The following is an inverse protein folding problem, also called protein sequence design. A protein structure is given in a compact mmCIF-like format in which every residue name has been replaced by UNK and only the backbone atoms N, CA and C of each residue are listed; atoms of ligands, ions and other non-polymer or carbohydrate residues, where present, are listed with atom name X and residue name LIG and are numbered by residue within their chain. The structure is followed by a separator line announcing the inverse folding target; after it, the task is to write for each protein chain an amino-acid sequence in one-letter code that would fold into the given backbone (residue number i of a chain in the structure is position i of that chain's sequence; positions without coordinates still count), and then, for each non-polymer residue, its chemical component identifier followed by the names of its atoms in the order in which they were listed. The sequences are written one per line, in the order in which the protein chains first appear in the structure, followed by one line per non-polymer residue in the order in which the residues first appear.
data_IF_701837370746
#
_entry.id   IF_701837370746
#
_cell.length_a   1.000
_cell.length_b   1.000
_cell.length_c   1.000
_cell.angle_alpha   90.00
_cell.angle_beta   90.00
_cell.angle_gamma   90.00
#
_symmetry.space_group_name_H-M   'P 1'
#
loop_
_entity.id
_entity.type
_entity.pdbx_description
1 polymer ?
#
# COMPACT_ATOMS: atom_id res chain seq x y z
N UNK A 1 25.72 0.72 -4.43
CA UNK A 1 23.60 0.36 -4.01
C UNK A 1 23.50 0.87 -2.29
N UNK A 2 22.42 1.30 -2.28
CA UNK A 2 21.73 1.40 -1.17
C UNK A 2 20.55 0.73 -0.91
N UNK A 3 20.11 0.84 0.47
CA UNK A 3 19.04 -0.08 0.25
C UNK A 3 18.30 0.92 0.38
N UNK A 4 16.65 1.02 0.13
CA UNK A 4 15.45 1.53 0.45
C UNK A 4 15.06 0.59 1.60
N UNK A 5 15.51 0.71 3.12
CA UNK A 5 14.79 -0.21 4.43
C UNK A 5 13.52 0.22 4.79
N UNK A 6 12.27 -0.53 3.75
CA UNK A 6 11.04 -0.85 4.91
C UNK A 6 10.80 -0.38 6.13
N UNK A 7 11.78 -1.81 6.76
CA UNK A 7 12.09 -1.88 8.65
C UNK A 7 11.97 -0.26 8.84
N UNK A 8 13.44 -0.28 8.41
CA UNK A 8 14.00 0.93 9.26
C UNK A 8 12.49 2.56 9.13
N UNK A 9 12.22 2.52 7.78
CA UNK A 9 11.27 3.48 8.22
C UNK A 9 10.73 2.98 8.68
N UNK A 10 9.62 2.08 8.45
CA UNK A 10 8.22 1.91 9.05
C UNK A 10 8.16 2.13 10.93
N UNK A 11 9.85 1.67 11.39
CA UNK A 11 9.88 1.31 12.53
C UNK A 11 9.84 3.36 13.38
N UNK A 12 10.08 3.92 12.66
CA UNK A 12 10.82 5.32 12.56
C UNK A 12 9.04 5.63 13.07
N UNK A 13 8.05 5.68 11.99
CA UNK A 13 7.14 6.20 11.52
C UNK A 13 5.82 5.68 12.74
N UNK A 14 6.05 4.73 13.38
CA UNK A 14 5.63 4.17 14.18
C UNK A 14 5.72 4.71 15.58
N UNK A 15 6.77 5.22 15.80
CA UNK A 15 6.80 6.18 16.94
C UNK A 15 5.73 7.45 17.30
N UNK A 16 6.49 7.98 16.06
CA UNK A 16 5.18 9.18 15.40
C UNK A 16 3.97 8.90 15.30
N UNK A 17 3.40 7.94 15.04
CA UNK A 17 2.31 7.43 14.91
C UNK A 17 1.36 7.81 16.49
N UNK A 18 2.79 6.48 17.49
CA UNK A 18 1.63 6.21 18.55
C UNK A 18 1.83 7.94 19.57
N UNK A 19 2.66 8.61 19.08
CA UNK A 19 2.52 9.52 20.30
C UNK A 19 1.34 10.57 19.81
N UNK A 20 1.14 10.59 18.59
CA UNK A 20 -0.23 11.39 17.82
C UNK A 20 -1.33 10.63 18.16
N UNK A 21 -1.24 9.22 18.42
CA UNK A 21 -2.79 8.47 19.29
C UNK A 21 -2.55 8.75 20.61
N UNK A 22 -1.78 9.02 21.40
CA UNK A 22 -1.60 8.94 22.64
C UNK A 22 -2.07 10.56 22.74
N UNK A 23 -1.68 11.51 21.92
CA UNK A 23 -2.66 13.19 22.02
C UNK A 23 -3.82 12.77 22.09
N UNK A 24 -4.36 11.89 20.72
CA UNK A 24 -6.09 11.90 20.54
C UNK A 24 -6.75 11.03 21.80
N UNK A 25 -5.65 10.35 22.34
CA UNK A 25 -6.25 9.72 23.31
C UNK A 25 -6.85 10.77 24.83
N UNK A 26 -5.36 11.21 24.94
CA UNK A 26 -5.66 12.36 25.97
C UNK A 26 -6.54 13.89 26.01
N UNK A 27 -6.80 14.18 24.62
CA UNK A 27 -7.53 15.27 24.27
C UNK A 27 -9.05 14.86 24.32
N UNK A 28 -9.61 13.48 23.66
CA UNK A 28 -10.89 12.79 23.50
C UNK A 28 -11.14 12.04 24.30
N UNK A 29 -10.33 11.28 25.16
CA UNK A 29 -10.70 10.20 25.70
C UNK A 29 -11.00 8.92 24.43
N UNK A 30 -10.88 8.79 23.59
CA UNK A 30 -10.59 7.42 22.80
C UNK A 30 -9.75 7.22 21.96
N UNK A 31 -9.62 6.28 21.27
CA UNK A 31 -8.26 5.49 20.19
C UNK A 31 -8.80 5.98 19.30
N UNK A 32 -7.96 6.04 18.29
CA UNK A 32 -8.60 6.30 16.67
C UNK A 32 -8.73 4.34 16.32
N UNK A 33 -9.46 4.13 15.61
CA UNK A 33 -10.29 2.77 15.35
C UNK A 33 -10.29 2.58 14.12
N UNK A 34 -9.64 1.12 13.94
CA UNK A 34 -9.48 0.35 12.11
C UNK A 34 -10.65 -0.65 12.77
N UNK A 35 -11.11 -1.11 11.96
CA UNK A 35 -12.21 -2.22 11.17
C UNK A 35 -11.64 -2.65 10.26
N UNK A 36 -10.94 -4.38 10.39
CA UNK A 36 -10.80 -5.09 9.41
C UNK A 36 -11.81 -6.15 8.92
N UNK A 37 -12.31 -6.18 7.86
CA UNK A 37 -13.10 -7.41 7.47
C UNK A 37 -12.41 -8.06 6.44
N UNK A 38 -12.61 -9.28 6.75
CA UNK A 38 -11.35 -10.86 6.58
C UNK A 38 -13.28 -11.53 6.12
N UNK A 39 -12.76 -12.07 4.95
CA UNK A 39 -13.73 -13.22 4.26
C UNK A 39 -12.89 -14.08 4.01
N UNK A 40 -13.65 -15.84 4.12
CA UNK A 40 -13.11 -16.79 3.51
C UNK A 40 -11.63 -16.97 4.71
N UNK A 41 -11.09 -17.71 3.90
CA UNK A 41 -9.63 -18.34 4.89
C UNK A 41 -8.39 -18.50 3.82
N UNK A 42 -8.00 -17.36 2.82
CA UNK A 42 -6.77 -17.12 2.05
C UNK A 42 -5.29 -16.81 3.07
N UNK A 43 -4.46 -18.01 3.44
CA UNK A 43 -3.80 -17.62 4.40
C UNK A 43 -2.70 -16.44 3.74
N UNK A 44 -2.65 -15.97 2.73
CA UNK A 44 -1.96 -14.73 2.38
C UNK A 44 -2.61 -13.45 3.30
N UNK A 45 -3.99 -13.41 3.04
CA UNK A 45 -5.03 -12.35 3.43
C UNK A 45 -5.47 -12.73 4.90
N UNK A 46 -5.21 -13.83 5.29
CA UNK A 46 -5.17 -13.74 6.99
C UNK A 46 -3.63 -13.54 7.73
N UNK A 47 -2.64 -13.57 7.23
CA UNK A 47 -1.36 -13.36 7.98
C UNK A 47 -1.15 -11.62 7.52
N UNK A 48 -2.05 -11.02 6.42
CA UNK A 48 -1.78 -9.66 6.09
C UNK A 48 -2.37 -8.93 7.04
N UNK A 49 -3.69 -9.60 7.04
CA UNK A 49 -5.00 -8.80 8.33
C UNK A 49 -4.04 -8.54 9.71
N UNK A 50 -3.87 -10.10 10.53
CA UNK A 50 -3.59 -10.18 11.14
C UNK A 50 -1.88 -9.06 11.94
N UNK A 51 -1.38 -9.01 10.85
CA UNK A 51 -0.06 -7.76 10.82
C UNK A 51 -0.66 -6.38 10.74
N UNK A 52 -1.82 -6.62 9.99
CA UNK A 52 -2.34 -4.82 10.47
C UNK A 52 -2.72 -4.54 11.06
N UNK A 53 -3.79 -5.56 12.23
CA UNK A 53 -4.25 -5.56 13.73
C UNK A 53 -3.06 -5.60 15.02
N UNK A 54 -2.08 -5.97 14.40
CA UNK A 54 -0.31 -6.43 15.35
C UNK A 54 -0.23 -5.14 15.67
N UNK A 55 0.03 -3.90 14.19
CA UNK A 55 0.51 -2.62 14.54
C UNK A 55 -0.33 -1.66 14.43
N UNK A 56 -1.51 -1.66 14.48
CA UNK A 56 -2.58 -0.86 15.21
C UNK A 56 -2.66 -1.24 16.89
N UNK A 57 -2.85 -2.16 17.56
CA UNK A 57 -1.89 -2.43 18.64
C UNK A 57 -0.68 -2.05 19.03
N UNK A 58 0.70 -2.20 18.77
CA UNK A 58 1.72 -1.13 18.73
C UNK A 58 1.53 0.02 18.72
N UNK A 59 0.79 0.75 17.96
CA UNK A 59 0.73 2.32 17.70
C UNK A 59 -0.28 2.55 18.77
N UNK A 60 -1.20 2.00 19.45
CA UNK A 60 -1.99 2.32 20.60
C UNK A 60 -3.17 2.72 20.09
N UNK A 61 -3.43 2.08 18.58
CA UNK A 61 -4.96 2.24 18.18
C UNK A 61 -6.05 0.98 18.37
N UNK A 62 -7.39 1.36 18.48
CA UNK A 62 -8.22 0.61 18.76
C UNK A 62 -8.20 -0.08 17.46
N UNK A 63 -8.31 -1.62 17.45
CA UNK A 63 -8.55 -2.46 15.79
C UNK A 63 -9.42 -4.11 16.32
N UNK A 64 -10.66 -4.05 15.54
CA UNK A 64 -11.70 -5.11 15.34
C UNK A 64 -11.79 -5.68 14.27
N UNK A 65 -11.35 -6.91 14.04
CA UNK A 65 -11.61 -7.53 13.47
C UNK A 65 -13.09 -8.51 12.98
N UNK A 66 -13.64 -8.35 11.66
CA UNK A 66 -15.17 -9.27 10.78
C UNK A 66 -14.53 -10.12 10.71
N UNK A 67 -15.20 -11.22 10.95
CA UNK A 67 -14.85 -12.45 10.23
C UNK A 67 -15.83 -13.11 9.69
N UNK A 68 -15.67 -13.37 8.17
CA UNK A 68 -16.81 -14.30 7.72
C UNK A 68 -16.23 -15.48 6.97
N UNK A 69 -17.40 -16.31 6.44
CA UNK A 69 -16.84 -17.59 5.85
C UNK A 69 -16.58 -17.32 4.41
N UNK A 70 -16.30 -17.92 3.41
CA UNK A 70 -16.48 -17.53 1.83
C UNK A 70 -17.57 -17.58 1.42
N UNK A 71 -18.79 -18.51 2.28
CA UNK A 71 -19.95 -18.39 1.81
C UNK A 71 -21.13 -17.20 1.72
N UNK A 72 -20.46 -16.08 2.33
CA UNK A 72 -21.07 -15.01 2.88
C UNK A 72 -21.28 -14.67 1.93
N UNK A 73 -23.14 -13.77 1.89
CA UNK A 73 -23.67 -13.23 0.76
C UNK A 73 -23.17 -12.06 0.47
N UNK A 74 -23.07 -11.45 -0.64
CA UNK A 74 -22.53 -9.91 -1.10
C UNK A 74 -23.22 -9.28 -0.27
N UNK A 75 -25.09 -9.67 -0.02
CA UNK A 75 -25.77 -8.88 0.61
C UNK A 75 -25.43 -8.40 1.90
N UNK A 76 -25.50 -9.21 2.68
CA UNK A 76 -24.84 -9.39 4.11
C UNK A 76 -23.44 -8.94 4.23
N UNK A 77 -22.72 -8.88 3.28
CA UNK A 77 -21.47 -8.22 3.48
C UNK A 77 -21.71 -6.35 3.53
N UNK A 78 -22.32 -6.60 2.32
CA UNK A 78 -22.79 -4.62 1.95
C UNK A 78 -23.18 -4.02 3.14
N UNK A 79 -24.36 -4.74 3.65
CA UNK A 79 -24.87 -4.21 4.97
C UNK A 79 -24.34 -4.62 5.99
N UNK A 80 -23.05 -5.46 6.31
CA UNK A 80 -22.32 -5.09 7.27
C UNK A 80 -21.48 -3.91 7.38
N UNK A 81 -21.27 -3.43 5.98
CA UNK A 81 -20.18 -2.56 6.08
C UNK A 81 -21.79 -1.10 5.99
N UNK A 82 -22.51 -1.04 5.75
CA UNK A 82 -23.22 0.30 5.80
C UNK A 82 -23.28 0.27 7.41
N UNK A 83 -23.28 -0.92 8.00
CA UNK A 83 -24.10 -0.66 10.01
C UNK A 83 -22.12 0.04 10.29
N UNK A 84 -21.29 -0.64 9.64
CA UNK A 84 -20.02 -0.04 10.24
C UNK A 84 -19.06 1.94 9.69
N UNK A 85 -19.86 2.10 8.84
CA UNK A 85 -20.15 3.08 8.32
C UNK A 85 -21.17 4.09 9.44
N UNK A 86 -22.14 3.87 9.83
CA UNK A 86 -22.82 4.16 10.74
C UNK A 86 -22.28 4.61 12.27
N UNK A 87 -21.67 3.93 12.44
CA UNK A 87 -20.92 3.92 13.64
C UNK A 87 -19.57 4.50 14.05
N UNK A 88 -20.11 5.96 14.64
CA UNK A 88 -19.39 6.72 14.98
C UNK A 88 -17.69 6.36 15.71
N UNK A 89 -17.54 5.38 16.38
CA UNK A 89 -16.55 5.05 17.31
C UNK A 89 -15.63 4.09 16.21
N UNK A 90 -15.83 4.20 14.61
CA UNK A 90 -14.85 3.89 13.81
C UNK A 90 -14.30 5.23 12.70
N UNK A 91 -13.21 4.88 12.91
CA UNK A 91 -12.27 5.87 12.09
C UNK A 91 -12.21 5.64 10.91
N UNK A 92 -12.08 4.00 10.59
CA UNK A 92 -11.43 3.65 9.45
C UNK A 92 -12.08 2.12 9.05
N UNK A 93 -12.54 1.78 7.89
CA UNK A 93 -12.77 0.62 7.63
C UNK A 93 -11.66 -0.21 6.49
N UNK A 94 -11.72 -1.26 6.34
CA UNK A 94 -11.11 -1.85 5.34
C UNK A 94 -11.75 -3.43 4.87
N UNK A 95 -11.69 -3.44 3.82
CA UNK A 95 -12.13 -5.14 3.63
C UNK A 95 -10.78 -5.79 2.26
N UNK A 96 -10.63 -6.70 3.25
CA UNK A 96 -9.49 -7.30 2.64
C UNK A 96 -9.44 -8.13 1.40
N UNK A 97 -8.93 -7.67 0.08
CA UNK A 97 -8.62 -8.48 -0.79
C UNK A 97 -7.64 -9.77 -0.75
N UNK A 98 -8.10 -10.49 -1.92
CA UNK A 98 -9.28 -10.57 -2.24
C UNK A 98 -10.48 -10.98 -2.12
N UNK A 99 -11.72 -10.73 -2.17
CA UNK A 99 -12.96 -11.34 -2.55
C UNK A 99 -13.06 -12.75 -2.72
N UNK A 100 -14.19 -14.01 -2.17
CA UNK A 100 -14.91 -14.83 -3.22
C UNK A 100 -15.57 -14.14 -4.31
N UNK A 101 -15.45 -15.16 -5.63
CA UNK A 101 -15.72 -15.30 -7.02
C UNK A 101 -17.34 -14.38 -7.17
N UNK A 102 -18.35 -14.76 -6.19
CA UNK A 102 -19.85 -13.74 -6.17
C UNK A 102 -19.96 -12.83 -5.76
N UNK A 103 -18.74 -12.11 -4.79
CA UNK A 103 -18.42 -10.61 -4.01
C UNK A 103 -17.69 -10.00 -5.38
N UNK A 104 -18.74 -8.77 -5.91
CA UNK A 104 -17.93 -7.60 -6.37
C UNK A 104 -17.36 -7.02 -5.85
N UNK A 105 -15.81 -6.53 -5.50
CA UNK A 105 -15.15 -5.99 -5.05
C UNK A 105 -15.24 -4.68 -5.54
N UNK A 106 -15.48 -4.13 -6.45
CA UNK A 106 -16.13 -2.33 -6.77
C UNK A 106 -17.04 -2.10 -5.99
N UNK A 107 -18.52 -2.88 -5.62
CA UNK A 107 -19.64 -2.72 -5.16
C UNK A 107 -19.45 -2.56 -3.49
N UNK A 108 -18.64 -3.32 -3.32
CA UNK A 108 -18.08 -3.54 -1.54
C UNK A 108 -16.97 -2.06 -1.31
N UNK A 109 -16.29 -1.56 -2.42
CA UNK A 109 -15.11 -0.48 -1.91
C UNK A 109 -16.13 0.77 -2.24
N UNK A 110 -16.77 0.82 -2.78
CA UNK A 110 -17.98 1.75 -3.12
C UNK A 110 -18.97 1.69 -1.79
N UNK A 111 -19.41 0.62 -1.25
CA UNK A 111 -20.27 0.91 -0.06
C UNK A 111 -19.83 1.19 1.31
N UNK A 112 -18.39 1.51 1.37
CA UNK A 112 -17.60 1.90 2.22
C UNK A 112 -17.83 3.35 2.23
N UNK A 113 -18.36 4.02 3.33
CA UNK A 113 -18.34 5.64 3.47
C UNK A 113 -16.45 6.33 2.90
N UNK A 114 -16.40 6.90 1.86
CA UNK A 114 -15.30 7.50 1.17
C UNK A 114 -14.71 8.54 2.46
N UNK A 115 -15.05 8.99 3.33
CA UNK A 115 -14.41 9.57 4.47
C UNK A 115 -14.25 8.65 6.13
N UNK A 116 -14.47 7.03 5.71
CA UNK A 116 -13.70 6.08 6.46
C UNK A 116 -12.53 4.72 5.51
N UNK A 117 -12.93 5.17 4.53
CA UNK A 117 -12.01 4.77 3.32
C UNK A 117 -10.49 4.41 3.32
N UNK A 118 -9.55 4.00 4.39
CA UNK A 118 -8.14 4.05 4.76
C UNK A 118 -7.66 3.54 4.33
N UNK A 119 -7.54 2.51 3.95
CA UNK A 119 -7.05 2.00 2.39
C UNK A 119 -7.42 2.46 0.97
N UNK A 120 -8.04 3.90 0.82
CA UNK A 120 -7.90 4.83 -0.25
C UNK A 120 -8.27 4.44 -1.54
N UNK A 121 -9.49 3.42 -2.08
CA UNK A 121 -9.85 2.72 -2.91
C UNK A 121 -11.23 3.34 -3.30
N UNK A 122 -11.91 3.90 -2.95
CA UNK A 122 -13.04 5.04 -3.33
C UNK A 122 -12.83 5.32 -4.11
N UNK A 123 -13.44 5.47 -4.67
CA UNK A 123 -13.39 6.52 -6.06
C UNK A 123 -13.49 7.80 -6.24
N UNK A 124 -14.34 8.35 -5.03
CA UNK A 124 -13.87 9.61 -4.37
C UNK A 124 -12.84 10.27 -4.02
N UNK A 125 -11.89 9.53 -3.16
CA UNK A 125 -10.73 9.21 -2.51
C UNK A 125 -9.54 9.13 -3.65
N UNK A 126 -9.62 8.47 -4.90
CA UNK A 126 -8.61 8.48 -6.16
C UNK A 126 -9.40 9.76 -6.72
N UNK A 127 -10.60 9.75 -7.14
CA UNK A 127 -10.56 11.47 -7.91
C UNK A 127 -10.21 12.68 -7.31
N UNK A 128 -10.40 12.61 -6.25
CA UNK A 128 -10.06 13.76 -4.95
C UNK A 128 -8.21 13.96 -4.84
N UNK A 129 -7.67 12.71 -5.02
CA UNK A 129 -6.16 12.27 -4.67
C UNK A 129 -6.01 12.53 -6.53
N UNK A 130 -6.23 12.84 -7.44
CA UNK A 130 -5.87 13.18 -8.69
C UNK A 130 -5.82 14.66 -9.35
N UNK A 131 -6.89 15.17 -8.13
CA UNK A 131 -6.48 16.46 -8.39
C UNK A 131 -6.15 17.47 -7.14
N UNK A 132 -5.37 17.03 -6.76
CA UNK A 132 -4.48 17.12 -5.93
C UNK A 132 -4.90 17.51 -4.32
N UNK A 133 -6.36 17.38 -3.73
CA UNK A 133 -7.35 17.93 -2.74
C UNK A 133 -7.09 16.69 -1.83
N UNK A 134 -7.30 17.07 -0.49
CA UNK A 134 -7.06 16.05 0.41
C UNK A 134 -7.58 14.93 0.30
N UNK A 135 -7.41 13.93 0.34
CA UNK A 135 -7.71 12.44 0.33
C UNK A 135 -7.00 11.26 1.00
N UNK A 136 -7.81 10.89 1.37
CA UNK A 136 -6.81 8.94 1.71
C UNK A 136 -6.26 8.85 0.65
N UNK A 137 -4.84 7.71 0.79
CA UNK A 137 -4.38 7.74 -0.27
C UNK A 137 -4.02 6.63 -0.20
N UNK A 138 -4.18 5.38 -1.46
CA UNK A 138 -3.91 3.93 -1.34
C UNK A 138 -2.63 3.53 -1.06
N UNK A 139 -2.77 2.80 0.38
CA UNK A 139 -1.72 2.64 1.09
C UNK A 139 -0.42 1.66 1.36
N UNK A 140 -0.31 1.24 0.10
CA UNK A 140 0.56 1.10 -0.68
C UNK A 140 1.37 1.99 -1.31
N UNK A 141 0.81 3.34 -2.39
CA UNK A 141 1.40 4.25 -2.88
C UNK A 141 1.85 4.97 -1.93
N UNK A 142 0.71 5.25 -0.91
CA UNK A 142 1.47 6.50 0.48
C UNK A 142 2.67 5.64 1.04
N UNK A 143 2.36 4.38 1.32
CA UNK A 143 3.85 4.25 2.04
C UNK A 143 5.41 4.69 1.60
N UNK A 144 4.97 3.95 -0.02
CA UNK A 144 6.19 4.32 -1.31
C UNK A 144 6.58 5.96 -1.22
N UNK A 145 5.63 6.61 -1.15
CA UNK A 145 6.00 8.51 -1.47
C UNK A 145 6.47 8.74 0.28
N UNK A 146 6.07 7.70 1.45
CA UNK A 146 6.47 8.22 2.51
C UNK A 146 8.52 7.59 2.75
N UNK A 147 8.32 6.33 2.13
CA UNK A 147 9.67 6.16 1.77
C UNK A 147 10.98 6.72 0.94
N UNK A 148 10.05 7.35 0.02
CA UNK A 148 11.16 8.26 -0.90
C UNK A 148 11.20 9.47 -0.48
N UNK A 149 10.50 9.97 0.85
CA UNK A 149 10.41 11.10 1.44
C UNK A 149 11.90 10.90 2.18
N UNK A 150 11.96 10.02 3.29
CA UNK A 150 12.45 9.89 4.10
C UNK A 150 14.38 9.17 3.72
N UNK A 151 14.72 9.06 2.38
CA UNK A 151 15.74 9.10 1.77
C UNK A 151 15.92 10.11 1.09
N UNK A 152 15.35 10.78 1.25
CA UNK A 152 15.60 12.30 0.02
C UNK A 152 15.41 11.87 -0.87
N UNK A 153 15.25 11.10 -1.88
CA UNK A 153 14.86 10.28 -2.93
C UNK A 153 14.45 11.94 -4.36
N UNK A 154 15.29 12.17 -5.41
CA UNK A 154 14.88 13.10 -5.94
C UNK A 154 13.95 12.52 -7.10
N UNK A 155 12.96 13.23 -7.13
CA UNK A 155 12.20 12.52 -8.12
C UNK A 155 12.01 14.30 -9.13
N UNK A 156 12.07 15.43 -8.92
CA UNK A 156 11.72 16.30 -9.22
C UNK A 156 12.49 16.23 -11.34
N UNK A 157 12.03 16.55 -12.50
CA UNK A 157 12.20 16.03 -13.90
C UNK A 157 12.79 14.96 -13.88
N UNK A 158 12.94 13.53 -12.77
CA UNK A 158 13.56 12.58 -13.24
C UNK A 158 12.16 11.58 -13.99
N UNK A 159 12.73 10.66 -14.89
CA UNK A 159 11.75 9.58 -15.76
C UNK A 159 11.19 8.51 -14.73
N UNK A 160 9.68 8.82 -14.23
CA UNK A 160 9.37 7.19 -13.65
C UNK A 160 8.70 6.45 -14.72
N UNK A 161 8.85 4.79 -14.38
CA UNK A 161 8.62 4.04 -15.24
C UNK A 161 7.65 3.52 -14.44
N UNK A 162 6.57 3.26 -13.65
CA UNK A 162 5.60 2.33 -13.15
C UNK A 162 4.85 0.78 -13.94
N UNK A 163 5.73 -0.13 -14.12
CA UNK A 163 5.38 -1.41 -14.61
C UNK A 163 4.21 -2.12 -13.69
N UNK A 164 3.12 -1.99 -14.13
CA UNK A 164 1.50 -2.24 -13.52
C UNK A 164 0.58 -0.97 -13.70
N UNK A 165 -0.95 -1.36 -13.46
CA UNK A 165 -1.95 -0.61 -14.03
C UNK A 165 -2.64 -1.25 -13.02
N UNK A 166 -2.51 -1.41 -11.95
CA UNK A 166 -3.72 -1.91 -10.78
C UNK A 166 -4.02 -0.84 -10.29
N UNK A 167 -5.34 -0.97 -9.63
CA UNK A 167 -6.19 0.57 -8.79
C UNK A 167 -5.60 0.19 -7.69
N UNK A 168 -4.94 -0.45 -7.45
CA UNK A 168 -4.53 -0.56 -6.27
C UNK A 168 -3.20 0.13 -5.63
N UNK A 169 -2.34 0.01 -6.98
CA UNK A 169 -0.84 0.54 -6.90
C UNK A 169 -0.47 1.22 -8.01
N UNK A 170 -0.49 0.45 -9.50
CA UNK A 170 -0.29 0.96 -10.53
C UNK A 170 -0.52 2.55 -10.83
N UNK A 171 -1.49 2.26 -11.00
CA UNK A 171 -2.49 3.48 -11.26
C UNK A 171 -2.47 4.78 -10.47
N UNK A 172 -2.52 4.77 -8.86
CA UNK A 172 -2.31 5.58 -8.03
C UNK A 172 -0.79 5.70 -8.17
N UNK A 173 0.39 5.09 -8.43
CA UNK A 173 1.69 5.34 -8.39
C UNK A 173 1.86 6.25 -9.16
N UNK A 174 1.17 6.29 -10.63
CA UNK A 174 1.30 7.08 -12.36
C UNK A 174 0.96 8.55 -11.95
N UNK A 175 -0.54 8.78 -10.84
CA UNK A 175 -0.50 10.03 -10.81
C UNK A 175 0.46 10.52 -9.67
N UNK A 176 0.47 10.22 -8.66
CA UNK A 176 1.00 10.27 -7.21
C UNK A 176 2.82 10.87 -7.61
N UNK A 177 3.51 10.39 -8.84
CA UNK A 177 4.79 10.52 -8.93
C UNK A 177 4.76 11.54 -10.25
N UNK A 178 3.78 11.88 -10.71
CA UNK A 178 3.68 12.80 -11.60
C UNK A 178 3.27 14.46 -10.95
N UNK A 179 2.47 13.98 -9.79
CA UNK A 179 2.18 15.82 -9.15
C UNK A 179 2.77 16.52 -8.86
N UNK A 180 2.64 17.82 -8.94
CA UNK A 180 3.81 18.82 -8.82
C UNK A 180 3.74 19.10 -7.08
N UNK A 181 4.14 17.81 -6.57
CA UNK A 181 4.37 17.89 -5.06
C UNK A 181 6.15 17.42 -4.62
N UNK A 182 6.43 17.22 -3.80
CA UNK A 182 7.60 16.26 -3.26
C UNK A 182 6.88 15.13 -2.25
N UNK A 183 7.36 13.94 -2.84
CA UNK A 183 7.77 13.17 -3.76
C UNK A 183 7.18 13.12 -5.01
N UNK A 184 7.42 13.46 -6.23
CA UNK A 184 6.45 14.27 -7.49
C UNK A 184 7.03 14.38 -8.54
N UNK A 185 6.60 15.38 -9.49
CA UNK A 185 7.07 16.49 -10.52
C UNK A 185 8.09 15.41 -11.63
N UNK A 186 7.53 14.12 -11.60
CA UNK A 186 8.31 12.93 -12.78
C UNK A 186 7.60 13.20 -14.13
N UNK A 187 8.08 12.72 -14.98
CA UNK A 187 7.61 12.36 -16.16
C UNK A 187 7.35 11.09 -16.09
N UNK A 188 6.07 10.59 -16.18
CA UNK A 188 5.43 9.04 -15.65
C UNK A 188 5.35 8.19 -16.92
N UNK A 189 5.82 6.81 -17.12
CA UNK A 189 5.38 5.88 -18.04
C UNK A 189 4.63 5.22 -17.70
N UNK A 190 3.30 4.48 -18.03
CA UNK A 190 2.73 3.21 -17.81
C UNK A 190 3.25 1.73 -18.24
N UNK A 191 3.63 1.33 -18.25
CA UNK A 191 3.75 -0.25 -18.71
C UNK A 191 2.77 -1.40 -17.93
N UNK A 192 2.07 -2.27 -19.41
CA UNK A 192 1.37 -3.32 -18.67
C UNK A 192 1.80 -4.24 -19.44
N UNK A 193 0.47 -5.24 -19.39
CA UNK A 193 0.35 -6.59 -19.98
C UNK A 193 0.54 -6.27 -21.84
N UNK A 194 -0.28 -5.55 -21.98
CA UNK A 194 -0.24 -4.98 -23.61
C UNK A 194 1.04 -4.24 -24.06
N UNK A 195 2.09 -3.51 -23.09
CA UNK A 195 2.90 -2.62 -23.48
C UNK A 195 3.99 -3.38 -24.71
N UNK A 196 4.13 -3.34 -25.86
CA UNK A 196 5.15 -4.14 -26.42
C UNK A 196 6.59 -3.88 -26.01
N UNK A 197 7.26 -4.81 -26.12
CA UNK A 197 9.34 -4.31 -25.78
C UNK A 197 8.83 -3.34 -24.50
N UNK A 198 8.88 -3.73 -23.00
CA UNK A 198 8.62 -3.20 -22.02
C UNK A 198 10.26 -2.92 -21.17
N UNK A 199 11.17 -3.27 -22.35
CA UNK A 199 12.28 -3.56 -21.84
C UNK A 199 12.72 -1.65 -22.28
N UNK A 200 12.45 -1.63 -23.55
CA UNK A 200 12.98 -0.05 -24.11
C UNK A 200 12.67 0.87 -22.95
N UNK A 201 11.60 1.07 -22.24
CA UNK A 201 11.15 1.78 -21.54
C UNK A 201 11.68 1.94 -19.77
N UNK A 202 12.32 0.62 -19.37
CA UNK A 202 12.28 0.19 -18.30
C UNK A 202 13.98 0.59 -18.23
N UNK A 203 14.89 0.56 -19.29
CA UNK A 203 16.09 1.02 -19.69
C UNK A 203 16.65 2.44 -19.33
N UNK A 204 15.18 3.56 -19.27
CA UNK A 204 15.48 4.43 -19.64
C UNK A 204 14.74 5.21 -18.37
N UNK A 205 14.55 4.40 -17.04
CA UNK A 205 13.66 4.86 -16.12
C UNK A 205 14.87 5.53 -15.24
N UNK A 206 14.49 6.47 -14.55
CA UNK A 206 15.82 6.93 -13.38
C UNK A 206 15.02 6.26 -12.00
N UNK A 207 13.58 6.08 -12.10
CA UNK A 207 12.51 5.46 -11.34
C UNK A 207 11.97 4.57 -11.95
N UNK A 208 12.32 3.11 -11.04
CA UNK A 208 11.57 2.07 -11.84
C UNK A 208 10.31 1.17 -10.70
N UNK A 209 9.40 1.60 -10.79
CA UNK A 209 8.38 1.06 -9.67
C UNK A 209 7.33 -0.74 -10.54
N UNK A 210 7.75 -1.30 -9.47
CA UNK A 210 7.22 -2.79 -9.96
C UNK A 210 6.63 -3.73 -9.44
N UNK A 211 5.04 -3.36 -9.44
CA UNK A 211 3.57 -4.08 -9.46
C UNK A 211 2.80 -5.02 -10.28
N UNK A 212 3.60 -5.73 -10.21
CA UNK A 212 2.40 -6.68 -11.26
C UNK A 212 2.36 -8.57 -11.19
N UNK A 213 3.20 -8.91 -9.58
CA UNK A 213 3.21 -10.22 -9.12
C UNK A 213 3.51 -11.06 -9.96
N UNK A 214 4.59 -10.74 -10.52
CA UNK A 214 5.36 -11.78 -11.17
C UNK A 214 6.49 -11.76 -10.62
N UNK A 215 7.37 -13.16 -10.20
CA UNK A 215 8.65 -13.35 -9.34
C UNK A 215 9.53 -13.15 -10.45
N UNK A 216 10.98 -12.04 -9.81
CA UNK A 216 12.00 -11.76 -10.78
C UNK A 216 11.82 -10.94 -12.41
N UNK A 217 10.51 -10.62 -12.79
CA UNK A 217 10.41 -10.44 -13.72
C UNK A 217 11.34 -9.08 -14.20
N UNK A 218 11.21 -8.35 -13.38
CA UNK A 218 12.82 -7.49 -14.05
C UNK A 218 13.91 -8.17 -14.01
N UNK A 219 14.66 -7.94 -15.22
CA UNK A 219 16.46 -8.79 -15.01
C UNK A 219 17.20 -7.06 -15.19
N UNK A 220 18.51 -7.93 -14.80
CA UNK A 220 19.62 -6.73 -14.60
C UNK A 220 19.58 -6.12 -16.50
N UNK A 221 19.35 -6.70 -17.06
CA UNK A 221 19.57 -6.16 -18.67
C UNK A 221 18.05 -5.60 -19.12
N UNK A 222 17.08 -5.45 -17.96
CA UNK A 222 16.25 -4.23 -18.05
C UNK A 222 16.43 -3.15 -17.90
N UNK A 223 17.34 -2.95 -16.71
CA UNK A 223 17.46 -1.49 -15.88
C UNK A 223 18.37 -0.87 -16.40
N UNK A 224 18.55 0.77 -16.02
CA UNK A 224 19.32 1.53 -16.19
C UNK A 224 20.18 1.63 -14.97
N UNK A 225 21.43 1.54 -15.36
CA UNK A 225 22.34 1.89 -13.98
C UNK A 225 22.84 2.82 -13.20
N UNK A 226 22.28 3.46 -12.14
CA UNK A 226 22.10 3.78 -11.45
C UNK A 226 20.41 4.33 -10.67
N UNK A 227 19.28 3.38 -11.43
CA UNK A 227 18.11 4.02 -11.29
C UNK A 227 17.77 3.33 -9.62
N UNK A 228 16.82 4.13 -9.15
CA UNK A 228 16.08 3.67 -8.22
C UNK A 228 15.15 2.74 -8.45
N UNK A 229 14.83 1.47 -8.06
CA UNK A 229 14.16 0.78 -8.12
C UNK A 229 12.90 0.16 -6.86
N UNK A 230 12.20 0.47 -6.94
CA UNK A 230 10.92 -0.11 -6.03
C UNK A 230 9.94 -1.02 -6.50
N UNK A 231 10.89 -2.28 -5.93
CA UNK A 231 10.07 -3.69 -5.78
C UNK A 231 8.75 -3.77 -4.97
N UNK A 232 7.57 -3.98 -5.70
CA UNK A 232 5.97 -3.80 -4.49
C UNK A 232 5.83 -4.91 -4.57
N UNK A 233 6.20 -6.01 -6.02
CA UNK A 233 5.71 -7.67 -6.17
C UNK A 233 6.07 -8.06 -4.41
N UNK A 234 4.97 -9.16 -3.99
CA UNK A 234 4.89 -9.89 -2.76
C UNK A 234 4.53 -11.66 -3.36
N UNK A 235 5.37 -12.59 -4.28
CA UNK A 235 4.97 -13.44 -4.23
C UNK A 235 5.52 -14.91 -3.46
N UNK A 236 4.73 -15.42 -3.09
CA UNK A 236 5.06 -16.83 -2.07
C UNK A 236 5.12 -17.96 -2.96
N UNK A 237 6.60 -18.65 -2.36
CA UNK A 237 6.87 -19.75 -2.97
C UNK A 237 7.32 -20.82 -1.47
N UNK A 238 6.63 -22.06 -1.60
CA UNK A 238 6.72 -23.09 -0.73
C UNK A 238 8.11 -22.89 -0.78
N UNK A 239 8.20 -23.28 0.85
CA UNK A 239 9.75 -23.86 1.17
C UNK A 239 9.72 -24.55 1.74
N UNK A 240 10.82 -25.35 1.94
CA UNK A 240 11.18 -26.48 2.93
C UNK A 240 12.38 -25.64 4.27
N UNK A 241 13.08 -24.87 3.91
CA UNK A 241 13.84 -24.10 4.66
C UNK A 241 13.44 -23.55 5.71
N UNK A 242 12.40 -22.34 5.25
CA UNK A 242 11.46 -21.35 5.95
C UNK A 242 11.23 -22.13 7.21
N UNK A 243 10.59 -21.35 8.36
CA UNK A 243 10.35 -22.21 9.70
C UNK A 243 8.53 -21.48 9.02
N UNK A 244 8.16 -20.82 8.69
CA UNK A 244 7.17 -20.11 7.71
C UNK A 244 6.02 -21.18 6.72
N UNK A 245 7.24 -22.05 6.15
CA UNK A 245 6.89 -23.02 5.20
C UNK A 245 6.94 -22.20 3.44
N UNK A 246 7.34 -20.79 3.75
CA UNK A 246 7.25 -19.92 2.06
C UNK A 246 8.67 -19.27 2.16
N UNK A 247 8.83 -18.74 1.22
CA UNK A 247 9.91 -17.93 0.73
C UNK A 247 8.86 -16.86 -0.13
N UNK A 248 9.39 -15.57 0.28
CA UNK A 248 9.01 -13.91 -0.67
C UNK A 248 10.05 -13.90 -1.53
N UNK A 249 9.54 -13.36 -2.66
CA UNK A 249 10.27 -12.49 -3.72
C UNK A 249 9.54 -11.99 -4.40
N UNK A 250 10.70 -10.25 -4.70
CA UNK A 250 10.15 -9.37 -5.32
C UNK A 250 9.57 -9.81 -6.95
N UNK A 251 8.99 -8.78 -7.41
CA UNK A 251 9.02 -8.54 -9.45
C UNK A 251 10.69 -8.67 -9.53
N UNK A 252 11.15 -7.86 -9.02
CA UNK A 252 12.46 -7.62 -9.48
C UNK A 252 14.06 -8.57 -8.76
N UNK A 253 14.75 -9.06 -10.04
CA UNK A 253 15.48 -9.83 -9.68
C UNK A 253 16.71 -9.53 -8.97
N UNK A 254 16.29 -9.45 -7.67
CA UNK A 254 17.38 -8.62 -6.54
C UNK A 254 18.62 -8.76 -6.50
N UNK A 255 19.26 -9.79 -6.93
CA UNK A 255 21.01 -10.35 -6.87
C UNK A 255 21.01 -9.73 -8.13
N UNK A 256 20.52 -9.85 -9.12
CA UNK A 256 21.56 -9.29 -10.07
C UNK A 256 21.25 -8.05 -10.44
N UNK A 257 20.28 -7.06 -9.68
CA UNK A 257 19.57 -5.92 -10.40
C UNK A 257 20.66 -5.00 -9.16
N UNK A 258 20.42 -5.21 -7.86
CA UNK A 258 20.83 -4.56 -7.00
C UNK A 258 22.40 -3.59 -7.31
N UNK A 259 23.30 -5.02 -7.55
CA UNK A 259 24.81 -3.85 -8.30
C UNK A 259 24.46 -2.70 -9.03
N UNK A 260 23.59 -2.78 -10.03
CA UNK A 260 23.17 -1.70 -11.01
C UNK A 260 22.55 -0.73 -10.17
N UNK A 261 21.75 -0.72 -9.47
CA UNK A 261 20.57 0.04 -9.18
C UNK A 261 21.59 1.29 -7.79
N UNK A 262 21.06 2.43 -7.41
CA UNK A 262 21.62 3.83 -6.92
C UNK A 262 20.80 3.23 -5.59
N UNK A 263 19.51 2.76 -5.07
CA UNK A 263 18.92 2.73 -4.42
C UNK A 263 17.55 1.07 -5.04
N UNK A 264 17.34 0.55 -4.12
CA UNK A 264 16.33 -1.07 -4.46
C UNK A 264 16.31 -0.90 -3.29
N UNK A 265 14.54 -1.32 -3.19
CA UNK A 265 13.62 -2.21 -1.91
C UNK A 265 14.31 -3.27 -1.98
N UNK A 266 14.05 -4.38 -0.79
CA UNK A 266 14.52 -5.51 -0.36
C UNK A 266 13.26 -6.19 -0.33
N UNK A 267 12.50 -7.24 -0.84
CA UNK A 267 11.72 -8.28 -0.27
C UNK A 267 11.86 -9.33 -0.07
N UNK A 268 11.71 -9.57 1.61
CA UNK A 268 10.68 -8.94 2.48
C UNK A 268 11.83 -7.94 2.83
N UNK A 269 10.72 -6.42 3.69
CA UNK A 269 11.75 -5.83 4.42
C UNK A 269 11.42 -4.26 3.30
N UNK A 270 10.73 -4.24 2.54
CA UNK A 270 10.66 -3.18 1.77
C UNK A 270 9.37 -2.68 1.47
N UNK A 271 8.23 -2.35 0.78
CA UNK A 271 7.13 -1.76 0.14
C UNK A 271 5.91 -2.51 1.14
N UNK A 272 6.25 -3.98 1.67
CA UNK A 272 5.08 -4.28 2.26
C UNK A 272 5.21 -4.14 3.90
N UNK A 273 6.31 -3.72 4.29
CA UNK A 273 5.93 -2.59 5.53
C UNK A 273 5.50 -1.72 5.49
N UNK A 274 5.45 -0.71 4.28
CA UNK A 274 5.12 0.89 4.35
C UNK A 274 3.69 0.67 3.85
N UNK A 275 3.29 0.11 3.31
CA UNK A 275 1.75 -0.31 3.42
C UNK A 275 1.29 -0.93 4.16
N UNK A 276 1.54 -1.28 5.75
CA UNK A 276 0.95 -0.81 7.06
C UNK A 276 1.11 1.18 7.64
N UNK A 277 2.45 1.01 7.25
CA UNK A 277 2.31 2.62 7.85
C UNK A 277 1.48 3.78 7.08
N UNK A 278 1.16 3.29 5.30
CA UNK A 278 0.19 3.94 5.10
C UNK A 278 -0.93 3.79 5.28
N UNK A 279 -1.62 2.92 5.59
CA UNK A 279 -3.12 2.46 6.70
C UNK A 279 -3.20 3.31 7.97
N UNK A 280 -2.01 2.61 8.94
CA UNK A 280 -1.99 3.63 9.86
C UNK A 280 -2.18 5.37 9.79
N UNK A 281 -1.06 6.09 8.92
CA UNK A 281 -1.08 7.33 8.50
C UNK A 281 -2.46 7.76 8.23
N UNK A 282 -3.40 7.07 7.14
CA UNK A 282 -4.78 6.97 6.83
C UNK A 282 -5.84 7.05 8.02
N UNK A 283 -5.79 6.18 8.86
CA UNK A 283 -6.70 5.83 9.91
C UNK A 283 -6.11 6.90 11.52
N UNK A 284 -4.80 7.39 10.98
CA UNK A 284 -4.96 8.89 11.88
C UNK A 284 -5.33 9.96 11.84
N UNK A 285 -5.03 9.93 10.26
CA UNK A 285 -5.88 11.41 9.90
C UNK A 285 -6.97 11.30 9.59
N UNK A 286 -7.53 9.90 9.54
CA UNK A 286 -9.03 9.76 9.81
C UNK A 286 -9.61 10.39 11.26
N UNK A 287 -9.31 9.65 12.43
CA UNK A 287 -9.32 10.24 13.45
C UNK A 287 -9.14 11.56 13.83
N UNK A 288 -8.38 12.25 13.35
CA UNK A 288 -8.02 13.65 13.71
C UNK A 288 -9.09 14.52 12.79
N UNK A 289 -9.49 14.43 11.90
CA UNK A 289 -10.92 14.88 10.80
C UNK A 289 -9.62 15.75 9.98
N UNK A 290 -8.65 15.26 9.66
CA UNK A 290 -7.78 16.12 9.26
C UNK A 290 -7.70 16.00 7.37
N UNK A 291 -8.77 15.20 6.93
CA UNK A 291 -9.00 14.96 5.44
C UNK A 291 -10.32 15.30 5.09
N UNK A 292 -11.59 14.68 5.84
CA UNK A 292 -12.95 15.06 5.93
C UNK A 292 -13.36 15.51 7.00
N UNK A 293 -14.25 16.41 7.39
CA UNK A 293 -14.81 17.22 8.49
C UNK A 293 -16.30 16.90 8.64
#
# INVERSE_FOLDING_TARGET
MNILDGKYVSEKLKVEIAEEAAKILADTGRKPHLVAVLVGHDGGSETYVASKMKNCEKVGFKSTLVRYEDTVSEEELLQKVADLNADADIDGIIVQLPLPKHIDPEKVTERIDYRKDVDGFHPVNLGRMQRNLPSFIPATPYGITLMLKEYNIETAGKHCVVVGRSNIVGSPMSILMARNTYPGNCTVTICHSRTPNIKDFTLDADILIVAIGKKNFITADMVKSGAVIIDVGMNRETSTITKSGFKLYGDVDFENVAPKASWITPVPGGVGLMTIIGLLKNTLASAKKEVYK
#
